data_IF_855536364689
#
_entry.id   IF_855536364689
#
_cell.length_a   1.000
_cell.length_b   1.000
_cell.length_c   1.000
_cell.angle_alpha   90.00
_cell.angle_beta   90.00
_cell.angle_gamma   90.00
#
_symmetry.space_group_name_H-M   'P 1'
#
loop_
_entity.id
_entity.type
_entity.pdbx_description
1 polymer ?
#
# COMPACT_ATOMS: atom_id res chain seq x y z
N UNK A 1 -22.37 -9.93 5.67
CA UNK A 1 -22.06 -10.40 4.10
C UNK A 1 -21.52 -11.80 4.25
N UNK A 2 -22.12 -12.73 2.90
CA UNK A 2 -21.11 -13.68 2.69
C UNK A 2 -19.72 -13.30 2.21
N UNK A 3 -18.78 -13.89 2.82
CA UNK A 3 -17.07 -13.70 2.61
C UNK A 3 -17.44 -14.31 0.83
N UNK A 4 -16.21 -13.29 0.70
CA UNK A 4 -16.41 -14.10 -0.83
C UNK A 4 -15.10 -15.02 -0.59
N UNK A 5 -15.08 -15.81 -1.82
CA UNK A 5 -14.02 -16.88 -1.29
C UNK A 5 -13.60 -17.32 -3.29
N UNK A 6 -11.77 -16.98 -3.40
CA UNK A 6 -11.06 -17.41 -4.66
C UNK A 6 -10.96 -18.01 -4.81
N UNK A 7 -11.69 -19.15 -5.48
CA UNK A 7 -11.31 -20.29 -5.98
C UNK A 7 -10.49 -20.69 -7.64
N UNK A 8 -10.43 -19.24 -8.75
CA UNK A 8 -9.54 -19.34 -9.69
C UNK A 8 -8.85 -17.61 -9.73
N UNK A 9 -8.03 -17.53 -10.74
CA UNK A 9 -7.32 -16.34 -10.71
C UNK A 9 -8.33 -15.77 -11.74
N UNK A 10 -7.97 -14.58 -11.34
CA UNK A 10 -8.75 -13.59 -12.75
C UNK A 10 -7.63 -13.20 -14.03
N UNK A 11 -6.55 -13.61 -13.91
CA UNK A 11 -5.65 -13.55 -15.21
C UNK A 11 -5.61 -15.19 -15.88
N UNK A 12 -6.11 -15.59 -16.59
CA UNK A 12 -6.18 -16.83 -16.86
C UNK A 12 -4.64 -16.53 -18.57
N UNK A 13 -4.20 -15.56 -18.52
CA UNK A 13 -3.08 -15.33 -19.71
C UNK A 13 -1.86 -14.45 -19.25
N UNK A 14 -0.38 -14.66 -19.12
CA UNK A 14 0.20 -13.29 -18.76
C UNK A 14 0.05 -12.38 -19.74
N UNK A 15 -0.35 -11.96 -20.67
CA UNK A 15 -0.20 -10.81 -21.29
C UNK A 15 -1.73 -10.03 -21.45
N UNK A 16 -2.49 -10.02 -20.04
CA UNK A 16 -3.56 -9.25 -19.88
C UNK A 16 -2.70 -9.03 -18.46
N UNK A 17 -1.87 -9.58 -17.74
CA UNK A 17 -1.20 -8.87 -16.67
C UNK A 17 0.19 -8.48 -16.67
N UNK A 18 -0.03 -6.72 -16.48
CA UNK A 18 0.68 -6.02 -16.36
C UNK A 18 0.32 -4.65 -15.57
N UNK A 19 1.69 -3.85 -15.74
CA UNK A 19 1.08 -2.14 -14.97
C UNK A 19 -0.45 -1.40 -15.44
N UNK A 20 -0.71 -0.19 -14.55
CA UNK A 20 -1.64 -0.07 -14.83
C UNK A 20 -3.13 -0.30 -15.22
N UNK A 21 -3.10 -1.87 -15.34
CA UNK A 21 -4.29 -2.26 -15.82
C UNK A 21 -5.30 -3.32 -14.80
N UNK A 22 -6.06 -3.64 -14.06
CA UNK A 22 -6.88 -4.53 -13.48
C UNK A 22 -8.31 -5.01 -14.20
N UNK A 23 -8.44 -6.32 -14.10
CA UNK A 23 -9.74 -6.96 -14.37
C UNK A 23 -10.59 -6.01 -13.18
N UNK A 24 -10.60 -5.96 -12.31
CA UNK A 24 -11.66 -4.96 -11.21
C UNK A 24 -11.40 -3.79 -11.18
N UNK A 25 -11.39 -2.54 -11.66
CA UNK A 25 -10.75 -1.39 -11.80
C UNK A 25 -11.54 -0.73 -10.44
N UNK A 26 -10.77 0.37 -9.82
CA UNK A 26 -11.67 1.05 -8.88
C UNK A 26 -12.36 2.35 -9.25
N UNK A 27 -13.09 3.22 -9.37
CA UNK A 27 -13.76 3.99 -9.63
C UNK A 27 -13.58 5.24 -7.92
N UNK A 28 -12.87 6.53 -8.35
CA UNK A 28 -13.09 7.50 -7.79
C UNK A 28 -13.78 8.45 -8.08
N UNK A 29 -14.62 9.02 -6.90
CA UNK A 29 -15.32 10.15 -6.81
C UNK A 29 -15.46 11.04 -7.97
N UNK A 30 -13.64 11.85 -8.13
CA UNK A 30 -13.67 12.54 -8.90
C UNK A 30 -13.64 12.10 -10.50
N UNK A 31 -13.85 10.45 -10.99
CA UNK A 31 -13.80 10.09 -11.92
C UNK A 31 -12.04 9.16 -12.40
N UNK A 32 -11.17 9.56 -11.44
CA UNK A 32 -9.81 8.57 -11.62
C UNK A 32 -10.65 7.15 -11.61
N UNK A 33 -10.03 6.47 -12.24
CA UNK A 33 -9.99 5.40 -12.59
C UNK A 33 -8.91 4.25 -12.48
N UNK A 34 -8.27 4.07 -10.76
CA UNK A 34 -7.36 2.72 -10.87
C UNK A 34 -7.50 1.51 -11.62
N UNK A 35 -6.34 1.40 -11.99
CA UNK A 35 -6.13 0.30 -12.63
C UNK A 35 -7.15 0.36 -14.17
N UNK A 36 -7.57 1.30 -14.50
CA UNK A 36 -8.23 1.55 -15.38
C UNK A 36 -7.25 1.70 -17.08
N UNK A 37 -6.18 1.11 -17.52
CA UNK A 37 -5.45 0.91 -18.75
C UNK A 37 -3.94 2.23 -17.99
N UNK A 38 -3.97 3.30 -17.05
CA UNK A 38 -3.20 3.88 -16.61
C UNK A 38 -2.76 4.11 -15.41
N UNK A 39 -1.30 4.02 -14.86
CA UNK A 39 -0.85 4.50 -14.05
C UNK A 39 -0.53 5.73 -13.17
N UNK A 40 -1.12 5.32 -11.84
CA UNK A 40 -0.61 7.16 -11.50
C UNK A 40 0.30 6.97 -10.11
N UNK A 41 0.95 8.19 -10.06
CA UNK A 41 1.45 8.38 -8.89
C UNK A 41 0.81 8.42 -7.39
N UNK A 42 1.74 7.38 -6.51
CA UNK A 42 0.93 8.03 -5.00
C UNK A 42 2.15 7.90 -4.16
N UNK A 43 2.09 9.38 -3.96
CA UNK A 43 2.92 10.28 -2.71
C UNK A 43 2.80 9.83 -1.45
N UNK A 44 3.53 9.23 -0.78
CA UNK A 44 3.73 9.30 0.79
C UNK A 44 4.97 9.71 1.29
N UNK A 45 4.84 10.48 2.87
CA UNK A 45 5.44 10.95 3.42
C UNK A 45 5.83 11.23 4.92
N UNK A 46 6.18 11.74 5.19
CA UNK A 46 6.53 11.66 7.32
C UNK A 46 7.14 13.07 7.03
N UNK A 47 6.51 13.24 8.51
CA UNK A 47 6.94 14.37 9.38
C UNK A 47 8.55 14.55 9.62
N UNK A 48 8.88 15.55 9.34
CA UNK A 48 10.18 15.78 9.93
C UNK A 48 10.67 15.53 11.48
N UNK A 49 11.82 15.14 12.42
CA UNK A 49 11.97 15.02 13.60
C UNK A 49 11.64 15.52 14.73
N UNK A 50 10.45 15.73 15.15
CA UNK A 50 9.52 16.23 16.29
C UNK A 50 8.52 15.48 16.85
N UNK A 51 8.35 16.08 18.00
CA UNK A 51 7.54 15.37 18.99
C UNK A 51 5.69 15.59 18.32
N UNK A 52 5.30 14.64 18.80
CA UNK A 52 3.68 15.33 18.41
C UNK A 52 2.70 15.00 20.10
N UNK A 53 2.48 16.03 20.20
CA UNK A 53 1.81 16.34 21.25
C UNK A 53 0.98 17.25 21.30
N UNK A 54 -0.08 17.61 21.91
CA UNK A 54 -1.26 18.68 21.99
C UNK A 54 -0.50 19.82 21.81
N UNK A 55 0.80 20.18 22.21
CA UNK A 55 1.37 21.42 22.03
C UNK A 55 2.02 21.41 21.08
N UNK A 56 2.39 20.39 20.24
CA UNK A 56 3.07 20.72 18.84
C UNK A 56 2.25 20.66 17.83
N UNK A 57 1.00 20.20 18.38
CA UNK A 57 -0.59 19.67 16.89
C UNK A 57 -0.45 21.24 15.93
N UNK A 58 -0.33 22.50 16.25
CA UNK A 58 -0.06 23.37 15.32
C UNK A 58 0.83 23.81 14.26
N UNK A 59 2.02 22.95 14.53
CA UNK A 59 3.51 23.15 14.01
C UNK A 59 2.98 21.49 13.00
N UNK A 60 2.75 20.50 13.58
CA UNK A 60 2.35 19.31 12.84
C UNK A 60 1.25 20.02 11.68
N UNK A 61 0.34 20.42 11.70
CA UNK A 61 -0.38 20.83 10.80
C UNK A 61 -0.05 21.62 9.26
N UNK A 62 1.34 22.32 10.23
CA UNK A 62 2.17 23.59 8.91
C UNK A 62 2.42 22.35 8.53
N UNK A 63 3.62 21.62 8.94
CA UNK A 63 4.45 20.97 8.27
C UNK A 63 3.97 20.45 7.02
N UNK A 64 2.20 19.34 7.19
CA UNK A 64 1.72 18.85 6.54
C UNK A 64 0.76 20.12 5.39
N UNK A 65 0.14 21.11 5.52
CA UNK A 65 -0.13 21.64 4.70
C UNK A 65 1.22 22.27 3.60
N UNK A 66 2.49 22.52 4.48
CA UNK A 66 3.57 22.68 3.27
C UNK A 66 3.98 21.59 2.49
N UNK A 67 3.81 20.41 2.88
CA UNK A 67 4.25 19.38 1.81
C UNK A 67 3.03 18.91 1.22
N UNK A 68 1.44 19.03 1.33
CA UNK A 68 0.74 18.99 0.19
C UNK A 68 0.76 20.30 -0.98
N UNK A 69 0.81 21.71 -0.33
CA UNK A 69 0.92 22.46 -0.99
C UNK A 69 2.21 22.07 -2.06
N UNK A 70 3.44 21.71 -1.76
CA UNK A 70 4.65 21.67 -2.73
C UNK A 70 3.99 20.37 -3.63
N UNK A 71 3.39 19.62 -3.25
CA UNK A 71 2.96 18.68 -3.76
C UNK A 71 2.21 18.35 -4.82
N UNK A 72 1.13 18.91 -4.89
CA UNK A 72 -0.22 19.49 -5.24
C UNK A 72 -0.03 20.39 -6.66
N UNK A 73 0.99 21.42 -6.33
CA UNK A 73 1.67 22.54 -7.30
C UNK A 73 2.62 21.61 -8.17
N UNK A 74 3.27 20.92 -7.53
CA UNK A 74 4.00 20.05 -8.46
C UNK A 74 3.22 18.63 -9.82
N UNK A 75 2.80 18.33 -9.61
CA UNK A 75 1.70 17.66 -9.30
C UNK A 75 0.98 18.32 -11.04
N UNK A 76 0.30 19.56 -11.01
CA UNK A 76 0.13 20.57 -11.64
C UNK A 76 1.00 20.81 -12.88
N UNK A 77 2.33 21.43 -12.48
CA UNK A 77 3.57 21.68 -12.96
C UNK A 77 3.75 20.55 -13.85
N UNK A 78 3.44 19.80 -13.94
CA UNK A 78 3.96 18.14 -14.21
C UNK A 78 3.16 17.25 -15.17
N UNK A 79 1.74 18.47 -15.41
CA UNK A 79 1.01 17.71 -15.88
C UNK A 79 0.30 16.58 -15.62
N UNK A 80 0.43 15.63 -14.22
CA UNK A 80 -0.15 14.54 -13.80
C UNK A 80 -1.76 14.06 -13.82
N UNK A 81 -1.85 13.52 -14.59
CA UNK A 81 -3.06 13.38 -14.84
C UNK A 81 -4.02 13.18 -13.77
N UNK A 82 -3.61 12.24 -12.96
CA UNK A 82 -4.23 12.22 -11.18
C UNK A 82 -3.39 11.55 -10.50
N UNK A 83 -3.30 12.14 -8.95
CA UNK A 83 -2.26 11.46 -8.07
C UNK A 83 -3.17 10.91 -7.05
N UNK A 84 -2.46 10.21 -6.00
CA UNK A 84 -2.59 9.61 -5.15
C UNK A 84 -2.28 10.53 -3.91
N UNK A 85 -2.47 10.72 -2.34
CA UNK A 85 -1.91 10.80 -1.64
C UNK A 85 -2.25 10.11 -0.62
N UNK A 86 -1.06 9.19 0.43
CA UNK A 86 -1.26 8.55 1.06
C UNK A 86 -0.49 9.29 2.19
N UNK A 87 -1.45 9.46 3.32
CA UNK A 87 -0.86 9.63 4.61
C UNK A 87 -1.01 9.05 5.76
N UNK A 88 0.24 8.44 6.14
CA UNK A 88 0.20 7.44 7.32
C UNK A 88 0.26 8.16 8.31
N UNK A 89 -0.31 7.84 9.32
CA UNK A 89 -1.03 8.23 10.55
C UNK A 89 0.58 7.79 11.31
N UNK A 90 0.76 8.56 12.41
CA UNK A 90 2.01 8.13 12.99
C UNK A 90 1.11 7.78 14.45
N UNK A 91 1.41 7.16 14.95
CA UNK A 91 1.21 6.36 16.19
C UNK A 91 0.66 7.19 17.27
N UNK A 92 0.58 8.22 17.60
CA UNK A 92 -0.03 8.90 18.31
C UNK A 92 -0.89 9.77 17.66
N UNK A 93 -0.88 10.09 16.36
CA UNK A 93 -2.48 10.40 15.89
C UNK A 93 -3.33 9.61 15.67
N UNK A 94 -3.40 8.02 15.72
CA UNK A 94 -3.98 7.29 16.14
C UNK A 94 -4.73 7.01 17.55
N UNK A 95 -3.65 6.97 18.41
CA UNK A 95 -3.87 7.00 20.08
C UNK A 95 -4.95 8.28 20.25
N UNK A 96 -5.04 9.62 19.43
CA UNK A 96 -5.30 10.56 19.88
C UNK A 96 -6.52 10.64 18.74
N UNK A 97 -7.47 10.21 18.04
CA UNK A 97 -8.24 10.30 16.72
C UNK A 97 -8.14 11.57 16.84
N UNK A 98 -9.05 12.66 17.51
CA UNK A 98 -9.10 13.88 16.95
C UNK A 98 -7.53 14.61 16.16
N UNK A 99 -6.49 14.00 16.66
CA UNK A 99 -5.45 14.53 15.72
C UNK A 99 -5.61 14.30 14.38
N UNK A 100 -5.51 12.95 13.91
CA UNK A 100 -5.57 12.43 12.80
C UNK A 100 -6.66 12.53 11.82
N UNK A 101 -7.40 12.86 12.51
CA UNK A 101 -8.76 13.73 11.60
C UNK A 101 -8.13 14.89 11.40
N UNK A 102 -8.07 16.15 12.04
CA UNK A 102 -7.09 17.20 11.97
C UNK A 102 -6.19 17.38 10.79
N UNK A 103 -5.16 16.34 11.15
CA UNK A 103 -4.50 16.27 9.82
C UNK A 103 -4.74 15.80 8.23
N UNK A 104 -5.71 14.71 8.19
CA UNK A 104 -6.87 14.49 7.15
C UNK A 104 -7.63 15.51 6.74
N UNK A 105 -8.27 16.50 7.28
CA UNK A 105 -8.85 17.46 7.13
C UNK A 105 -7.88 18.39 6.43
N UNK A 106 -7.11 19.04 7.08
CA UNK A 106 -5.97 19.95 6.40
C UNK A 106 -5.51 19.17 5.02
N UNK A 107 -5.35 18.27 4.73
CA UNK A 107 -4.71 17.60 3.43
C UNK A 107 -5.41 17.43 2.78
N UNK A 108 -7.22 17.62 2.87
CA UNK A 108 -8.15 16.91 2.21
C UNK A 108 -8.65 19.13 1.57
N UNK A 109 -8.09 19.76 2.45
CA UNK A 109 -9.05 20.54 2.19
C UNK A 109 -7.78 21.25 0.96
N UNK A 110 -6.69 21.40 1.18
CA UNK A 110 -5.79 21.73 -0.09
C UNK A 110 -5.41 20.73 -1.19
N UNK A 111 -5.81 19.44 -0.97
CA UNK A 111 -5.90 18.98 -2.49
C UNK A 111 -7.52 19.40 -2.93
N UNK A 112 -8.60 19.41 -2.38
CA UNK A 112 -9.81 20.32 -3.04
C UNK A 112 -9.30 21.85 -3.85
N UNK A 113 -8.80 22.13 -2.95
CA UNK A 113 -8.02 23.88 -3.81
C UNK A 113 -7.89 23.65 -5.10
N UNK A 114 -6.74 23.13 -5.20
CA UNK A 114 -6.17 22.22 -6.55
C UNK A 114 -7.10 21.77 -7.49
N UNK A 115 -8.00 20.81 -6.80
CA UNK A 115 -8.74 20.15 -7.92
C UNK A 115 -9.48 21.60 -8.64
N UNK A 116 -10.36 21.93 -7.71
CA UNK A 116 -11.38 22.75 -8.19
C UNK A 116 -10.49 25.02 -8.86
N UNK A 117 -9.01 24.78 -8.74
CA UNK A 117 -8.64 25.68 -9.24
C UNK A 117 -8.18 25.23 -10.72
N UNK A 118 -7.21 24.43 -10.49
CA UNK A 118 -5.82 23.73 -11.33
C UNK A 118 -6.53 22.48 -11.69
N UNK A 119 -7.64 22.20 -11.57
CA UNK A 119 -8.42 20.32 -12.20
C UNK A 119 -7.28 19.25 -12.06
N UNK A 120 -6.59 19.46 -10.85
CA UNK A 120 -5.66 18.36 -10.53
C UNK A 120 -6.92 17.21 -9.63
N UNK A 121 -6.75 16.06 -10.21
CA UNK A 121 -7.66 14.89 -9.69
C UNK A 121 -6.24 14.54 -9.04
N UNK A 122 -7.22 14.46 -7.33
CA UNK A 122 -6.37 13.67 -6.83
C UNK A 122 -7.56 12.53 -5.70
N UNK A 123 -6.55 11.81 -5.09
CA UNK A 123 -7.35 10.69 -4.09
C UNK A 123 -6.43 10.84 -2.84
N UNK A 124 -7.22 10.61 -1.78
CA UNK A 124 -6.67 10.51 -0.35
C UNK A 124 -6.98 8.93 0.10
N UNK A 125 -5.23 8.56 0.13
CA UNK A 125 -5.65 7.30 1.20
C UNK A 125 -5.29 7.76 2.48
N UNK A 126 -6.10 7.06 3.37
CA UNK A 126 -5.34 7.20 4.99
C UNK A 126 -5.36 5.58 5.51
N UNK A 127 -4.08 5.70 6.10
CA UNK A 127 -3.46 4.49 6.25
C UNK A 127 -3.34 4.77 8.27
N UNK A 128 -4.25 5.01 8.28
CA UNK A 128 -3.99 4.69 10.74
C UNK A 128 -2.76 3.90 10.68
N UNK A 129 -1.99 4.20 12.01
CA UNK A 129 -1.09 3.10 12.45
C UNK A 129 -1.89 1.79 12.91
N UNK A 130 -1.24 0.72 13.13
CA UNK A 130 -2.01 -0.36 13.77
C UNK A 130 -1.53 -0.40 15.24
N UNK A 131 -2.05 0.54 15.91
CA UNK A 131 -1.43 0.46 17.45
C UNK A 131 -1.75 -0.36 18.15
N UNK A 132 -2.10 -1.24 17.75
CA UNK A 132 -2.76 -2.97 18.38
C UNK A 132 -1.58 -3.92 18.93
N UNK A 133 -0.54 -2.98 19.38
CA UNK A 133 0.55 -3.84 20.04
C UNK A 133 0.70 -3.03 21.59
N UNK A 134 1.86 -3.67 21.90
CA UNK A 134 2.71 -3.38 23.72
C UNK A 134 1.98 -3.96 24.77
N UNK A 135 2.22 -3.22 26.03
CA UNK A 135 2.37 -4.16 27.30
C UNK A 135 0.73 -3.79 27.79
N UNK A 136 0.41 -2.32 27.07
CA UNK A 136 -1.12 -1.68 27.15
C UNK A 136 -2.15 -2.63 26.60
N UNK A 137 -1.82 -2.97 25.36
CA UNK A 137 -2.58 -4.05 24.46
C UNK A 137 -3.67 -5.01 25.48
N UNK A 138 -4.80 -4.21 25.97
CA UNK A 138 -6.02 -5.13 26.46
C UNK A 138 -6.63 -6.43 25.74
N UNK A 139 -6.83 -6.20 24.69
CA UNK A 139 -6.87 -7.27 23.23
C UNK A 139 -6.70 -6.41 22.06
N UNK A 140 -7.09 -7.18 21.02
CA UNK A 140 -6.65 -6.96 19.59
C UNK A 140 -7.90 -6.42 19.10
N UNK A 141 -9.24 -6.73 19.59
CA UNK A 141 -10.53 -6.53 18.95
C UNK A 141 -11.52 -6.04 20.07
N UNK A 142 -11.12 -5.37 21.41
CA UNK A 142 -11.56 -4.66 22.15
C UNK A 142 -10.86 -3.37 22.81
N UNK A 143 -11.41 -2.58 23.54
CA UNK A 143 -10.74 -1.69 24.42
C UNK A 143 -10.07 -0.40 23.45
N UNK A 144 -9.15 0.53 24.36
CA UNK A 144 -8.85 1.49 24.11
C UNK A 144 -8.41 1.72 22.40
N UNK A 145 -7.23 0.76 22.45
CA UNK A 145 -6.52 0.76 21.10
C UNK A 145 -7.26 0.10 19.95
N UNK A 146 -8.18 -0.99 20.19
CA UNK A 146 -9.25 -0.94 19.17
C UNK A 146 -10.41 0.46 18.87
N UNK A 147 -10.44 0.60 19.99
CA UNK A 147 -11.61 1.90 19.68
C UNK A 147 -10.87 3.38 19.08
N UNK A 148 -10.24 3.48 19.48
CA UNK A 148 -9.04 4.68 19.18
C UNK A 148 -8.86 4.57 17.78
N UNK A 149 -8.61 3.30 17.24
CA UNK A 149 -8.17 2.97 15.60
C UNK A 149 -9.42 2.81 15.10
N UNK A 150 -10.69 2.18 15.28
CA UNK A 150 -12.17 2.36 14.78
C UNK A 150 -12.46 3.68 14.62
N UNK A 151 -12.48 4.63 15.82
CA UNK A 151 -12.82 6.73 15.70
C UNK A 151 -11.71 7.11 14.72
N UNK A 152 -10.79 6.38 14.49
CA UNK A 152 -9.50 7.34 13.71
C UNK A 152 -10.15 7.40 12.19
N UNK A 153 -10.60 5.59 12.12
CA UNK A 153 -10.82 5.51 10.25
C UNK A 153 -12.73 6.26 10.30
N UNK A 154 -13.04 5.77 11.05
CA UNK A 154 -14.55 6.50 10.64
C UNK A 154 -14.70 8.20 11.03
N UNK A 155 -13.46 8.78 11.68
CA UNK A 155 -13.12 10.24 11.41
C UNK A 155 -12.68 10.70 10.12
N UNK A 156 -11.40 10.05 9.88
CA UNK A 156 -11.28 10.43 8.97
C UNK A 156 -11.78 10.03 7.34
N UNK A 157 -12.40 9.23 6.93
CA UNK A 157 -13.55 8.79 5.97
C UNK A 157 -13.91 9.85 6.49
N UNK A 158 -14.89 10.33 7.17
CA UNK A 158 -16.05 11.67 7.16
C UNK A 158 -15.35 13.09 7.00
N UNK A 159 -13.49 13.21 7.32
CA UNK A 159 -13.13 14.38 7.31
C UNK A 159 -12.78 14.48 5.60
N UNK A 160 -12.71 12.91 5.28
CA UNK A 160 -12.89 13.34 3.46
C UNK A 160 -11.20 12.46 2.99
N UNK A 161 -11.13 11.14 3.89
CA UNK A 161 -10.27 10.15 2.74
C UNK A 161 -11.07 9.70 1.72
N UNK A 162 -10.70 9.12 1.05
CA UNK A 162 -11.07 8.10 -0.28
C UNK A 162 -11.26 7.10 0.18
N UNK A 163 -9.93 6.45 0.23
CA UNK A 163 -9.23 4.98 0.37
C UNK A 163 -9.20 4.88 2.00
N UNK A 164 -9.58 3.88 2.64
CA UNK A 164 -9.57 3.35 3.78
C UNK A 164 -8.19 2.01 3.77
N UNK A 165 -7.37 1.74 4.31
CA UNK A 165 -6.14 1.21 4.53
C UNK A 165 -5.49 1.14 5.56
N UNK A 166 -4.61 -0.10 6.14
CA UNK A 166 -3.91 0.07 7.30
C UNK A 166 -2.78 -1.31 7.14
N UNK A 167 -1.67 -1.29 7.70
CA UNK A 167 -0.81 -2.12 8.15
C UNK A 167 -1.05 -2.73 9.16
N UNK A 168 -1.83 -3.99 9.54
CA UNK A 168 -2.12 -4.70 10.67
C UNK A 168 -0.95 -5.71 11.15
N UNK A 169 -1.65 -5.39 12.56
CA UNK A 169 -0.19 -6.63 12.69
C UNK A 169 -0.53 -7.80 13.26
N UNK A 170 -1.65 -8.44 13.45
CA UNK A 170 -2.47 -9.71 13.73
C UNK A 170 -1.21 -10.57 13.89
N UNK A 171 -0.83 -11.08 14.49
CA UNK A 171 0.17 -12.14 14.53
C UNK A 171 1.37 -11.63 14.45
N UNK A 172 1.87 -10.93 14.51
CA UNK A 172 3.17 -10.42 14.46
C UNK A 172 4.40 -10.78 15.53
N UNK A 173 4.06 -11.19 16.91
CA UNK A 173 4.19 -11.42 17.91
C UNK A 173 4.75 -12.58 17.99
N UNK A 174 4.03 -13.91 17.77
CA UNK A 174 4.70 -15.12 16.73
C UNK A 174 5.58 -14.95 15.59
N UNK A 175 5.90 -14.12 14.64
CA UNK A 175 6.09 -14.13 13.71
C UNK A 175 7.55 -13.66 14.02
N UNK A 176 7.92 -12.79 14.67
CA UNK A 176 8.97 -11.98 14.49
C UNK A 176 10.07 -12.91 15.36
N UNK A 177 9.02 -14.22 16.36
CA UNK A 177 10.04 -15.06 16.75
C UNK A 177 10.80 -16.11 15.49
N UNK A 178 9.62 -16.12 14.73
CA UNK A 178 10.02 -16.95 13.87
C UNK A 178 10.75 -16.95 12.56
N UNK A 179 11.11 -15.80 12.64
CA UNK A 179 11.84 -15.20 11.64
C UNK A 179 13.40 -15.17 11.75
N UNK A 180 13.32 -14.77 13.37
CA UNK A 180 14.30 -14.89 14.20
C UNK A 180 15.19 -16.32 14.32
N UNK A 181 14.42 -17.45 14.00
CA UNK A 181 14.83 -18.21 13.61
C UNK A 181 14.71 -19.36 12.71
N UNK A 182 14.63 -18.42 11.88
CA UNK A 182 14.05 -18.87 9.87
C UNK A 182 13.34 -19.96 10.29
N UNK A 183 11.99 -20.23 11.49
CA UNK A 183 11.03 -21.25 11.68
C UNK A 183 10.06 -21.05 10.27
N UNK A 184 10.43 -21.80 9.75
CA UNK A 184 9.29 -21.66 8.52
C UNK A 184 7.45 -22.57 8.92
N UNK A 185 8.00 -23.40 9.74
CA UNK A 185 6.32 -23.55 10.47
C UNK A 185 5.50 -22.68 11.07
N UNK A 186 6.34 -21.78 11.97
CA UNK A 186 5.76 -21.14 12.85
C UNK A 186 5.53 -19.72 12.21
N UNK A 187 6.78 -19.31 11.16
CA UNK A 187 5.77 -18.36 9.99
C UNK A 187 4.82 -18.63 9.38
N UNK A 188 4.70 -19.86 8.88
CA UNK A 188 3.27 -20.46 8.61
C UNK A 188 1.75 -20.36 9.22
N UNK A 189 2.26 -20.77 10.62
CA UNK A 189 1.11 -20.86 11.50
C UNK A 189 0.96 -19.10 11.69
N UNK A 190 1.73 -18.59 12.15
CA UNK A 190 1.61 -17.02 12.10
C UNK A 190 0.70 -16.50 11.07
N UNK A 191 1.14 -16.74 10.16
CA UNK A 191 0.60 -15.80 9.23
C UNK A 191 -0.79 -16.56 8.84
N UNK A 192 -0.84 -17.43 8.66
CA UNK A 192 -1.76 -18.61 8.11
C UNK A 192 -3.22 -18.93 8.89
N UNK A 193 -2.87 -18.42 10.04
CA UNK A 193 -3.94 -18.62 11.15
C UNK A 193 -4.33 -17.68 12.56
N UNK A 194 -3.29 -17.22 12.97
CA UNK A 194 -3.91 -16.02 14.15
C UNK A 194 -3.86 -14.91 13.14
N UNK A 195 -2.43 -14.26 12.35
CA UNK A 195 -2.87 -13.25 11.17
C UNK A 195 -3.90 -13.37 10.17
N UNK A 196 -4.63 -14.37 9.73
CA UNK A 196 -5.84 -14.54 8.94
C UNK A 196 -7.06 -14.17 9.27
N UNK A 197 -7.46 -14.66 11.02
CA UNK A 197 -8.09 -14.69 12.10
C UNK A 197 -8.52 -12.69 12.41
N UNK A 198 -7.52 -12.38 12.47
CA UNK A 198 -7.04 -10.94 13.12
C UNK A 198 -7.70 -10.04 11.77
N UNK A 199 -7.33 -10.70 10.48
CA UNK A 199 -8.07 -9.67 9.11
C UNK A 199 -9.42 -10.06 9.05
N UNK A 200 -10.05 -11.01 9.09
CA UNK A 200 -11.00 -11.35 9.23
C UNK A 200 -12.00 -10.36 10.19
N UNK A 201 -11.60 -9.87 11.54
CA UNK A 201 -12.03 -9.21 12.17
C UNK A 201 -11.83 -7.85 11.90
N UNK A 202 -11.06 -7.26 11.47
CA UNK A 202 -10.84 -6.07 10.91
C UNK A 202 -11.33 -5.64 10.35
N UNK A 203 -10.84 -6.51 9.42
CA UNK A 203 -11.23 -5.86 7.64
C UNK A 203 -12.92 -5.96 7.71
N UNK A 204 -13.59 -6.90 8.60
CA UNK A 204 -15.04 -6.73 8.52
C UNK A 204 -15.71 -5.34 8.74
N UNK A 205 -14.62 -4.86 10.20
CA UNK A 205 -15.03 -3.48 10.60
C UNK A 205 -14.72 -2.48 9.90
N UNK A 206 -13.48 -2.35 8.96
CA UNK A 206 -13.04 -1.50 8.05
C UNK A 206 -14.15 -0.85 7.01
N UNK A 207 -14.30 -2.39 6.27
CA UNK A 207 -15.60 -2.35 4.90
C UNK A 207 -16.83 -1.97 5.55
N UNK A 208 -17.27 -2.05 7.00
CA UNK A 208 -18.75 -1.57 7.02
C UNK A 208 -18.42 0.10 7.73
N UNK A 209 -16.72 0.57 8.06
CA UNK A 209 -17.40 1.76 8.52
C UNK A 209 -17.24 2.77 6.58
N UNK A 210 -16.50 1.63 5.59
CA UNK A 210 -16.57 2.09 4.81
C UNK A 210 -17.71 2.57 3.89
N UNK A 211 -18.58 1.16 4.15
CA UNK A 211 -19.73 1.29 3.32
C UNK A 211 -20.73 2.16 4.28
N UNK A 212 -20.39 2.75 5.38
CA UNK A 212 -21.17 3.64 5.98
C UNK A 212 -20.85 5.05 5.89
N UNK A 213 -19.79 5.45 5.25
CA UNK A 213 -19.05 6.69 4.81
C UNK A 213 -19.11 6.86 3.54
N UNK A 214 -19.03 6.09 2.95
CA UNK A 214 -19.11 6.14 1.48
C UNK A 214 -17.57 6.27 1.06
N UNK A 215 -16.59 5.98 1.26
CA UNK A 215 -15.12 6.07 1.53
C UNK A 215 -15.14 4.56 0.90
N UNK A 216 -13.86 3.80 0.18
CA UNK A 216 -13.15 2.82 -0.57
C UNK A 216 -12.62 1.50 0.38
N UNK A 217 -12.78 0.74 0.77
CA UNK A 217 -12.17 0.17 1.38
C UNK A 217 -10.95 -0.85 0.40
N UNK A 218 -10.02 0.11 0.71
CA UNK A 218 -8.62 -0.20 0.29
C UNK A 218 -8.26 -1.38 0.02
N UNK A 219 -7.05 -1.92 1.20
CA UNK A 219 -6.61 -2.69 1.58
C UNK A 219 -5.34 -2.62 2.56
N UNK A 220 -4.92 -3.93 3.18
CA UNK A 220 -3.68 -4.11 3.93
C UNK A 220 -2.53 -3.96 3.69
N UNK A 221 -1.65 -4.66 4.22
CA UNK A 221 -0.36 -4.99 4.01
C UNK A 221 0.42 -5.82 5.07
N UNK A 222 1.18 -6.99 4.92
CA UNK A 222 1.92 -7.56 6.08
C UNK A 222 3.05 -6.90 5.78
N UNK A 223 3.53 -5.79 6.46
CA UNK A 223 4.46 -4.84 6.44
C UNK A 223 5.32 -5.25 7.44
N UNK A 224 4.79 -5.60 8.49
CA UNK A 224 5.25 -6.02 9.68
C UNK A 224 5.97 -7.26 9.37
N UNK A 225 5.77 -8.02 8.73
CA UNK A 225 6.06 -9.84 8.29
C UNK A 225 7.19 -9.89 7.44
N UNK A 226 6.68 -9.68 5.78
CA UNK A 226 7.18 -9.79 4.46
C UNK A 226 8.19 -8.82 4.68
N UNK A 227 8.11 -7.69 4.76
CA UNK A 227 9.36 -6.48 4.78
C UNK A 227 10.60 -6.86 5.67
N UNK A 228 9.53 -7.19 7.22
CA UNK A 228 10.76 -6.98 7.99
C UNK A 228 11.81 -8.39 7.93
N UNK A 229 11.01 -9.29 7.39
CA UNK A 229 12.02 -10.50 6.44
C UNK A 229 13.09 -10.22 5.49
N UNK A 230 12.70 -9.45 4.85
CA UNK A 230 13.00 -8.34 3.23
C UNK A 230 14.44 -7.48 3.94
N UNK A 231 14.22 -7.01 4.68
CA UNK A 231 14.97 -6.15 5.08
C UNK A 231 16.05 -7.34 5.93
N UNK A 232 15.75 -8.17 7.21
CA UNK A 232 16.74 -9.05 7.87
C UNK A 232 17.20 -9.50 6.95
N UNK A 233 17.29 -10.29 5.33
CA UNK A 233 17.71 -11.05 4.73
C UNK A 233 18.85 -9.91 3.23
N UNK A 234 18.27 -8.63 3.41
CA UNK A 234 19.14 -7.77 3.07
C UNK A 234 20.51 -7.30 3.60
N UNK A 235 20.32 -7.29 4.92
CA UNK A 235 21.83 -7.36 6.23
C UNK A 235 21.83 -8.84 6.65
N UNK A 236 21.89 -9.76 5.72
CA UNK A 236 22.17 -11.02 6.09
C UNK A 236 22.07 -11.77 7.34
N UNK A 237 21.05 -11.26 7.88
CA UNK A 237 20.57 -11.63 9.51
C UNK A 237 19.73 -13.35 8.83
N UNK A 238 18.81 -13.38 8.06
CA UNK A 238 18.26 -14.40 7.15
C UNK A 238 18.78 -14.67 5.80
N UNK A 239 18.53 -16.25 5.50
CA UNK A 239 18.67 -16.45 4.31
C UNK A 239 17.26 -15.38 3.23
N UNK A 240 17.88 -15.05 2.63
CA UNK A 240 17.21 -14.26 1.01
C UNK A 240 15.88 -15.70 0.47
N UNK A 241 16.15 -16.62 0.69
CA UNK A 241 15.31 -17.65 0.05
C UNK A 241 14.17 -17.97 0.94
N UNK A 242 14.44 -18.06 2.25
CA UNK A 242 13.59 -17.97 3.54
C UNK A 242 12.78 -16.50 3.20
N UNK A 243 12.83 -15.30 3.06
CA UNK A 243 12.52 -14.45 2.63
C UNK A 243 11.65 -14.53 1.55
N UNK A 244 12.05 -14.56 0.88
CA UNK A 244 11.36 -14.89 -0.47
C UNK A 244 10.00 -16.14 -0.27
N UNK A 245 9.70 -17.38 0.39
CA UNK A 245 9.23 -17.81 0.97
C UNK A 245 8.27 -17.32 2.04
N UNK A 246 8.54 -16.50 3.17
CA UNK A 246 7.72 -15.69 3.68
C UNK A 246 6.79 -14.57 3.02
N UNK A 247 7.33 -13.77 1.80
CA UNK A 247 6.63 -13.03 0.57
C UNK A 247 5.32 -13.66 0.65
N UNK A 248 5.80 -14.92 -0.19
CA UNK A 248 4.66 -15.89 -0.96
C UNK A 248 3.54 -16.05 0.06
N UNK A 249 3.76 -16.56 1.30
CA UNK A 249 3.06 -16.79 2.67
C UNK A 249 2.28 -15.48 2.83
N UNK A 250 2.77 -14.46 2.96
CA UNK A 250 1.91 -13.05 3.26
C UNK A 250 0.65 -13.07 2.39
N UNK A 251 0.98 -13.24 1.10
CA UNK A 251 -0.29 -13.23 -0.20
C UNK A 251 -1.66 -13.89 1.03
N UNK A 252 -1.75 -14.93 1.44
CA UNK A 252 -2.70 -15.63 1.96
C UNK A 252 -3.40 -14.76 2.66
N UNK A 253 -2.50 -14.07 3.67
CA UNK A 253 -3.04 -13.58 4.46
C UNK A 253 -3.45 -12.02 4.13
N UNK A 254 -2.73 -11.43 3.20
CA UNK A 254 -3.32 -10.30 3.07
C UNK A 254 -4.57 -10.43 1.72
N UNK A 255 -4.81 -11.35 1.41
CA UNK A 255 -6.05 -11.97 0.61
C UNK A 255 -7.72 -12.02 1.77
N UNK A 256 -7.28 -11.92 2.68
CA UNK A 256 -8.33 -11.72 3.42
C UNK A 256 -8.88 -10.76 3.84
N UNK A 257 -8.53 -9.47 3.27
CA UNK A 257 -8.91 -7.97 3.58
C UNK A 257 -10.13 -8.72 2.17
N UNK A 258 -9.31 -8.89 1.38
CA UNK A 258 -10.26 -8.68 -0.52
C UNK A 258 -11.85 -9.96 -0.26
N UNK A 259 -11.76 -10.81 0.84
CA UNK A 259 -12.46 -11.76 1.09
C UNK A 259 -13.61 -11.36 2.39
N UNK A 260 -13.31 -9.94 2.87
CA UNK A 260 -14.10 -9.57 3.93
C UNK A 260 -14.43 -8.15 3.02
N UNK A 261 -14.32 -7.96 2.08
CA UNK A 261 -14.76 -7.13 1.12
C UNK A 261 -13.88 -5.83 0.38
N UNK A 262 -12.92 -5.77 0.74
CA UNK A 262 -12.02 -4.90 0.17
C UNK A 262 -11.99 -4.88 -1.07
N UNK A 263 -11.83 -3.71 -2.07
CA UNK A 263 -11.85 -3.81 -3.24
C UNK A 263 -10.34 -3.00 -3.93
N UNK A 264 -9.62 -2.92 -3.54
CA UNK A 264 -8.27 -2.52 -3.93
C UNK A 264 -8.15 -0.63 -3.67
N UNK A 265 -7.47 0.34 -3.87
CA UNK A 265 -5.92 -0.62 -4.32
C UNK A 265 -5.00 -1.19 -3.33
N UNK A 266 -4.57 -2.27 -3.17
CA UNK A 266 -3.81 -2.79 -2.30
C UNK A 266 -2.38 -1.43 -2.09
N UNK A 267 -2.20 -1.79 -0.41
CA UNK A 267 -0.93 -1.32 -0.44
C UNK A 267 0.38 -1.14 -1.15
N UNK A 268 0.97 0.00 -1.03
CA UNK A 268 2.20 0.16 -1.52
C UNK A 268 3.38 -0.85 -1.25
N UNK A 269 4.24 -0.75 0.16
CA UNK A 269 4.60 -1.48 0.73
C UNK A 269 4.81 -3.17 0.88
N UNK A 270 3.31 -3.80 0.35
CA UNK A 270 2.74 -4.90 0.34
C UNK A 270 3.18 -5.50 -1.18
N UNK A 271 4.49 -6.08 -1.38
CA UNK A 271 4.74 -6.70 -2.41
C UNK A 271 4.43 -8.01 -2.28
N UNK A 272 3.79 -8.73 -2.13
CA UNK A 272 2.65 -9.69 -1.93
C UNK A 272 1.25 -9.00 -2.68
N UNK A 273 0.89 -7.74 -3.08
CA UNK A 273 -0.05 -7.22 -4.10
C UNK A 273 0.38 -8.43 -5.36
N UNK A 274 1.16 -8.05 -5.81
CA UNK A 274 1.09 -8.90 -7.01
C UNK A 274 0.42 -10.48 -6.90
N UNK A 275 0.15 -11.08 -6.11
CA UNK A 275 -0.27 -12.14 -6.34
C UNK A 275 -1.54 -11.93 -5.72
N UNK A 276 -2.28 -11.08 -5.16
CA UNK A 276 -3.50 -10.35 -4.87
C UNK A 276 -3.85 -9.92 -6.06
N UNK A 277 -3.33 -9.22 -6.68
CA UNK A 277 -3.79 -8.89 -8.79
C UNK A 277 -4.13 -9.98 -9.30
N UNK A 278 -3.39 -11.04 -9.06
CA UNK A 278 -3.54 -12.11 -9.60
C UNK A 278 -4.91 -12.78 -9.42
N UNK A 279 -4.80 -13.05 -8.32
CA UNK A 279 -6.18 -13.72 -7.83
C UNK A 279 -7.57 -13.00 -8.01
N UNK A 280 -7.27 -12.05 -7.41
CA UNK A 280 -8.54 -10.97 -7.63
C UNK A 280 -9.07 -9.78 -8.56
N UNK A 281 -7.92 -9.95 -9.20
CA UNK A 281 -8.58 -9.07 -10.65
C UNK A 281 -8.16 -7.51 -9.90
N UNK A 282 -8.33 -6.96 -8.56
CA UNK A 282 -7.94 -5.24 -8.05
C UNK A 282 -6.86 -4.92 -8.31
N UNK A 283 -7.35 -3.68 -8.37
CA UNK A 283 -5.56 -2.77 -8.75
C UNK A 283 -4.57 -3.13 -7.82
N UNK A 284 -3.56 -2.97 -7.59
CA UNK A 284 -2.60 -3.09 -6.35
C UNK A 284 -2.12 -0.98 -6.87
N UNK A 285 -1.23 -0.84 -5.82
CA UNK A 285 0.20 0.14 -5.44
C UNK A 285 1.38 -0.83 -5.21
N UNK A 286 1.94 -1.02 -5.32
CA UNK A 286 3.36 -0.90 -4.96
C UNK A 286 4.37 -0.10 -5.36
N UNK A 287 5.59 -0.09 -4.54
CA UNK A 287 7.12 0.32 -4.43
C UNK A 287 8.16 0.08 -4.79
N UNK A 288 9.43 0.25 -4.88
CA UNK A 288 10.60 0.22 -5.84
C UNK A 288 11.70 0.68 -5.89
N UNK A 289 11.98 0.98 -6.95
CA UNK A 289 13.37 1.75 -7.27
C UNK A 289 13.19 3.10 -6.83
N UNK A 290 11.99 4.04 -6.85
CA UNK A 290 11.60 4.93 -6.96
C UNK A 290 11.21 5.19 -4.87
N UNK A 291 11.23 3.89 -4.57
CA UNK A 291 11.45 4.23 -2.95
C UNK A 291 12.39 3.97 -1.77
N UNK A 292 13.49 4.17 -2.77
CA UNK A 292 14.87 4.13 -2.15
C UNK A 292 15.05 5.29 -1.20
N UNK A 293 13.90 6.40 -0.87
CA UNK A 293 14.64 6.99 0.41
C UNK A 293 13.80 6.32 1.44
N UNK A 294 12.90 5.58 1.77
CA UNK A 294 12.37 5.01 2.64
C UNK A 294 13.18 3.77 3.13
N UNK A 295 13.70 2.88 2.25
CA UNK A 295 14.25 1.50 2.58
C UNK A 295 15.06 1.14 0.94
N UNK A 296 15.95 0.28 1.27
CA UNK A 296 16.62 -0.52 0.40
C UNK A 296 16.23 -1.83 -0.15
N UNK A 297 16.11 -2.15 -0.93
CA UNK A 297 15.66 -3.79 -1.61
C UNK A 297 16.14 -4.09 -2.76
N UNK A 298 15.96 -5.75 -3.21
CA UNK A 298 16.66 -5.91 -4.48
C UNK A 298 15.36 -5.86 -5.41
N UNK A 299 14.25 -5.18 -4.83
CA UNK A 299 13.04 -5.25 -5.70
C UNK A 299 12.75 -3.82 -6.37
N UNK A 300 13.67 -3.87 -7.22
CA UNK A 300 13.87 -1.95 -7.70
C UNK A 300 12.33 -1.89 -9.04
N UNK A 301 12.97 -2.74 -10.29
CA UNK A 301 12.08 -2.49 -11.39
C UNK A 301 11.03 -3.46 -11.63
N UNK A 302 11.18 -4.53 -10.71
CA UNK A 302 10.12 -5.69 -11.09
C UNK A 302 9.12 -5.48 -9.79
N UNK A 303 8.66 -4.89 -9.03
CA UNK A 303 7.90 -4.24 -8.64
C UNK A 303 7.21 -3.73 -9.35
N UNK A 304 7.20 -2.79 -9.95
CA UNK A 304 6.09 -1.91 -10.92
C UNK A 304 5.57 -3.01 -12.38
N UNK A 305 6.21 -4.10 -12.60
CA UNK A 305 5.72 -4.95 -13.24
C UNK A 305 4.06 -4.97 -13.35
N UNK A 306 3.64 -5.14 -12.28
CA UNK A 306 1.59 -4.69 -12.61
C UNK A 306 1.15 -3.91 -11.39
N UNK A 307 2.43 -2.86 -11.12
CA UNK A 307 1.54 -2.28 -10.36
C UNK A 307 0.08 -1.20 -11.04
N UNK A 308 -0.48 -0.61 -10.43
CA UNK A 308 -1.72 0.33 -10.88
C UNK A 308 -1.56 1.93 -10.30
N UNK A 309 -0.84 1.30 -9.10
CA UNK A 309 -0.52 3.30 -8.24
C UNK A 309 1.26 2.64 -8.17
N UNK A 310 2.02 3.68 -8.07
CA UNK A 310 3.26 3.77 -8.07
C UNK A 310 4.13 4.42 -6.93
N UNK A 311 4.39 3.86 -5.74
CA UNK A 311 4.99 4.82 -4.66
C UNK A 311 6.12 4.69 -4.13
N UNK A 312 6.56 6.07 -3.60
CA UNK A 312 7.92 6.22 -3.32
C UNK A 312 7.86 5.84 -1.24
N UNK A 313 7.16 5.16 -0.99
CA UNK A 313 7.21 4.60 0.24
C UNK A 313 6.61 5.57 1.35
N UNK A 314 7.64 6.43 1.56
CA UNK A 314 8.00 7.26 2.82
C UNK A 314 8.65 8.16 2.97
N UNK A 315 9.08 9.16 2.82
CA UNK A 315 10.28 10.47 2.98
C UNK A 315 9.46 11.22 3.84
N UNK A 316 10.74 11.93 4.58
CA UNK A 316 10.73 12.61 5.45
C UNK A 316 10.24 14.13 4.64
N UNK A 317 9.55 15.40 5.52
CA UNK A 317 10.01 16.41 4.68
C UNK A 317 11.37 17.16 4.87
N UNK A 318 12.16 17.37 4.28
CA UNK A 318 13.31 17.71 4.43
C UNK A 318 13.75 18.37 3.39
N UNK A 319 14.45 19.58 3.25
CA UNK A 319 14.87 20.10 2.28
C UNK A 319 16.16 19.84 1.37
N UNK A 320 16.24 19.50 0.00
CA UNK A 320 16.96 18.87 -0.71
C UNK A 320 17.44 19.65 -1.82
N UNK A 321 18.32 20.10 -2.81
CA UNK A 321 19.04 21.07 -3.86
C UNK A 321 17.69 21.24 -4.31
N UNK A 322 16.98 20.03 -5.67
CA UNK A 322 16.00 20.53 -6.19
C UNK A 322 14.68 21.01 -5.56
N UNK A 323 14.38 20.60 -4.21
CA UNK A 323 12.91 20.53 -3.30
C UNK A 323 12.72 20.37 -2.41
N UNK A 324 11.29 20.37 -1.58
CA UNK A 324 11.35 19.29 -0.52
C UNK A 324 11.10 17.87 -0.68
N UNK A 325 11.62 16.50 -0.37
CA UNK A 325 11.62 15.60 -0.18
C UNK A 325 10.75 14.94 -0.58
N UNK A 326 8.92 15.41 -0.19
CA UNK A 326 8.16 14.64 -0.75
C UNK A 326 7.65 15.28 -2.34
N UNK A 327 8.33 16.57 -2.46
CA UNK A 327 8.23 17.18 -3.83
C UNK A 327 9.07 16.66 -4.81
N UNK A 328 9.94 16.32 -4.70
CA UNK A 328 11.08 15.79 -5.34
C UNK A 328 11.11 13.98 -5.51
N UNK A 329 10.16 13.64 -4.76
CA UNK A 329 10.10 11.99 -4.99
C UNK A 329 8.54 11.76 -5.97
N UNK A 330 7.70 12.93 -5.48
CA UNK A 330 6.33 12.92 -7.16
C UNK A 330 7.03 12.79 -7.95
N UNK A 331 7.73 13.97 -8.27
CA UNK A 331 8.47 14.37 -9.45
C UNK A 331 9.11 12.98 -9.97
N UNK A 332 10.15 11.96 -9.52
CA UNK A 332 10.11 10.90 -9.76
C UNK A 332 9.30 9.83 -10.19
N UNK A 333 8.24 9.47 -9.09
CA UNK A 333 6.98 9.06 -9.57
C UNK A 333 6.07 9.55 -10.59
N UNK A 334 6.16 10.85 -11.28
CA UNK A 334 5.50 11.32 -11.99
C UNK A 334 6.00 10.38 -13.41
N UNK A 335 7.60 10.88 -13.93
CA UNK A 335 8.41 10.25 -14.84
C UNK A 335 8.37 8.73 -14.89
N UNK A 336 8.35 8.45 -13.60
CA UNK A 336 7.97 6.67 -13.76
C UNK A 336 6.54 6.14 -14.63
N UNK A 337 5.45 6.71 -13.97
CA UNK A 337 4.08 6.53 -14.54
C UNK A 337 4.18 7.06 -15.84
N UNK A 338 4.70 8.30 -16.30
CA UNK A 338 4.59 8.84 -17.67
C UNK A 338 5.28 7.80 -18.46
N UNK A 339 6.69 7.13 -18.11
CA UNK A 339 7.60 6.23 -19.05
C UNK A 339 6.15 4.82 -19.53
N UNK A 340 5.80 4.57 -18.41
CA UNK A 340 4.83 3.54 -18.29
C UNK A 340 3.91 3.27 -19.42
N UNK A 341 2.92 4.63 -18.90
CA UNK A 341 1.61 5.26 -20.01
C UNK A 341 1.81 5.34 -21.04
N UNK A 342 3.06 5.90 -21.53
CA UNK A 342 3.92 5.96 -23.02
C UNK A 342 4.04 4.81 -23.60
N UNK A 343 4.72 3.48 -22.85
CA UNK A 343 4.53 2.49 -23.58
C UNK A 343 3.46 1.85 -23.64
N UNK A 344 2.06 2.08 -22.68
CA UNK A 344 0.69 1.42 -22.83
C UNK A 344 -0.04 1.97 -24.21
N UNK A 345 0.03 3.65 -24.23
CA UNK A 345 -0.55 3.65 -25.14
C UNK A 345 0.14 3.29 -27.10
N UNK A 346 1.60 2.86 -26.94
CA UNK A 346 2.53 2.83 -27.94
C UNK A 346 1.22 1.20 -28.47
N UNK A 347 0.54 0.38 -27.47
CA UNK A 347 -0.18 -0.83 -27.89
C UNK A 347 0.27 -1.91 -26.80
N UNK A 348 -0.34 -2.87 -27.37
CA UNK A 348 -0.21 -4.32 -26.26
C UNK A 348 0.96 -4.26 -25.93
N UNK A 349 1.85 -4.91 -26.94
CA UNK A 349 2.65 -5.43 -27.17
C UNK A 349 4.02 -4.42 -26.45
N UNK A 350 4.06 -3.48 -26.73
CA UNK A 350 5.16 -2.48 -25.93
C UNK A 350 4.94 -2.27 -24.75
N UNK A 351 3.89 -2.57 -23.92
CA UNK A 351 3.22 -2.35 -22.89
C UNK A 351 3.80 -3.61 -22.07
N UNK A 352 3.85 -5.19 -22.84
CA UNK A 352 3.73 -6.10 -22.22
C UNK A 352 5.86 -6.32 -22.47
N UNK A 353 5.98 -5.26 -23.41
CA UNK A 353 7.55 -5.75 -23.44
C UNK A 353 8.39 -4.65 -22.32
N UNK A 354 7.44 -3.51 -22.13
CA UNK A 354 8.22 -3.19 -20.93
C UNK A 354 7.58 -3.50 -19.38
N UNK A 355 6.90 -4.19 -19.28
CA UNK A 355 6.81 -4.97 -18.72
C UNK A 355 7.71 -6.16 -17.97
N UNK A 356 8.08 -7.05 -19.19
CA UNK A 356 9.20 -8.09 -19.07
C UNK A 356 10.18 -7.43 -18.86
N UNK A 357 11.01 -6.47 -19.39
CA UNK A 357 12.09 -5.52 -19.02
C UNK A 357 12.61 -5.09 -17.58
N UNK A 358 11.00 -4.29 -17.07
CA UNK A 358 11.24 -4.25 -15.51
C UNK A 358 11.11 -5.57 -14.50
N UNK A 359 10.81 -6.66 -15.04
CA UNK A 359 10.99 -8.27 -14.10
C UNK A 359 11.82 -8.93 -14.46
N UNK A 360 12.42 -8.88 -15.90
CA UNK A 360 13.87 -9.72 -16.13
C UNK A 360 14.82 -8.85 -15.64
N UNK A 361 15.00 -7.32 -15.23
CA UNK A 361 16.20 -6.36 -14.85
C UNK A 361 16.72 -7.21 -13.66
N UNK A 362 15.64 -7.30 -12.35
CA UNK A 362 16.00 -8.08 -11.20
C UNK A 362 15.62 -9.01 -11.21
N UNK A 363 14.76 -9.98 -11.62
CA UNK A 363 14.23 -11.03 -11.38
C UNK A 363 15.45 -12.53 -11.00
N UNK A 364 16.37 -12.35 -11.73
CA UNK A 364 17.71 -13.45 -11.79
C UNK A 364 18.76 -12.92 -10.57
N UNK A 365 18.73 -11.74 -10.28
CA UNK A 365 19.28 -11.24 -9.20
C UNK A 365 18.83 -11.70 -7.68
N UNK A 366 18.10 -11.83 -7.15
CA UNK A 366 17.30 -12.57 -5.87
C UNK A 366 16.50 -12.86 -6.22
N UNK A 367 16.27 -14.35 -5.06
CA UNK A 367 14.74 -15.27 -4.99
C UNK A 367 13.78 -14.37 -4.51
N UNK A 368 13.69 -13.36 -3.81
CA UNK A 368 12.94 -12.45 -3.45
C UNK A 368 11.94 -11.96 -4.81
N UNK A 369 13.23 -11.05 -5.59
CA UNK A 369 13.10 -10.62 -7.31
C UNK A 369 12.03 -11.88 -7.91
N UNK A 370 12.99 -13.20 -8.03
CA UNK A 370 12.10 -14.26 -8.71
C UNK A 370 10.47 -14.26 -8.61
N UNK A 371 10.36 -14.52 -7.43
CA UNK A 371 9.09 -15.00 -6.95
C UNK A 371 7.70 -13.72 -7.32
N UNK A 372 8.61 -12.95 -7.57
CA UNK A 372 7.41 -11.67 -8.25
C UNK A 372 7.38 -11.49 -9.59
N UNK A 373 8.42 -11.94 -10.24
CA UNK A 373 8.09 -12.17 -11.89
C UNK A 373 6.63 -12.44 -12.22
N UNK A 374 6.21 -11.90 -13.19
CA UNK A 374 4.64 -12.42 -13.18
C UNK A 374 4.33 -13.84 -13.86
N UNK A 375 5.34 -14.21 -14.80
CA UNK A 375 4.76 -15.72 -14.68
C UNK A 375 4.91 -16.60 -13.51
N UNK A 376 5.80 -16.59 -12.78
CA UNK A 376 6.09 -17.08 -11.91
C UNK A 376 4.94 -16.66 -10.44
N UNK A 377 4.39 -15.59 -10.72
CA UNK A 377 3.18 -15.07 -9.92
C UNK A 377 2.03 -15.51 -10.17
N UNK A 378 1.85 -15.94 -11.15
CA UNK A 378 0.44 -16.72 -11.99
C UNK A 378 0.40 -18.19 -11.51
N UNK A 379 1.68 -18.49 -11.40
CA UNK A 379 1.96 -20.33 -11.17
C UNK A 379 1.42 -20.04 -9.72
N UNK A 380 1.83 -19.35 -8.45
CA UNK A 380 2.26 -19.61 -7.69
C UNK A 380 0.60 -19.58 -6.89
N UNK A 381 0.20 -18.19 -7.57
CA UNK A 381 -1.07 -17.53 -7.12
C UNK A 381 -2.43 -18.84 -7.95
N UNK A 382 -2.04 -19.67 -8.42
CA UNK A 382 -3.41 -20.57 -9.30
C UNK A 382 -3.14 -21.42 -7.84
N UNK A 383 -1.66 -21.99 -7.18
CA UNK A 383 -1.90 -23.18 -6.30
C UNK A 383 -2.30 -22.65 -4.72
N UNK A 384 -1.85 -21.09 -4.63
CA UNK A 384 -2.85 -20.78 -4.04
C UNK A 384 -4.75 -20.84 -3.46
N UNK A 385 -5.07 -20.53 -4.62
CA UNK A 385 -6.33 -20.70 -5.25
C UNK A 385 -6.78 -22.06 -5.90
N UNK A 386 -6.34 -23.18 -5.58
CA UNK A 386 -6.55 -24.38 -5.90
C UNK A 386 -6.58 -25.19 -4.32
N UNK A 387 -6.62 -25.10 -3.01
CA UNK A 387 -6.30 -25.06 -1.82
C UNK A 387 -8.02 -24.63 -1.70
N UNK A 388 -8.99 -25.35 -0.67
CA UNK A 388 -9.83 -24.76 0.10
C UNK A 388 -9.38 -24.27 1.46
N UNK A 389 -9.53 -23.06 1.94
CA UNK A 389 -9.06 -22.58 3.18
C UNK A 389 -10.66 -22.60 3.82
#
# INVERSE_FOLDING_TARGET
MTQQTFLKLAYPALDDFRYGLSKLPVKCKNGMVIGGGEIFPEVNFTLPPMSITQETMPDVIKEYKEIIEGICKRAMELYVPGLVIEVELLPPMTFHPEWGIEVTKTVRDIMFEYEQQHGVKSVMRITPNDIREGRELQHMWHGAHWDNMMKTFEGCAKAGADLLAIESVGGKEIHDEAIMYCDLKKSLFALGFPGVKDMHKLWSAIVKIAEETGTIPSGDTACGFGNTAMVLADRGYVPQVFAAVVRVMTAVRSLTALEEGAIGPHKDCGYEGVFIKAITGTPIAMEGKSSACAHLSPLGNIAAAVADLWSNESVQNIKLLGGMAPTVSLEQLAYDCRLMNTAATKGKDTANLMRDLLADSDSFLDPQAYVLRPDVVLRISEAIVKEKG
#
